data_IF_850480494074
#
_entry.id   IF_850480494074
#
_cell.length_a   1.000
_cell.length_b   1.000
_cell.length_c   1.000
_cell.angle_alpha   90.00
_cell.angle_beta   90.00
_cell.angle_gamma   90.00
#
_symmetry.space_group_name_H-M   'P 1'
#
loop_
_entity.id
_entity.type
_entity.pdbx_description
1 polymer ?
#
# COMPACT_ATOMS: atom_id res chain seq x y z
N UNK A 1 -24.00 -8.31 5.78
CA UNK A 1 -23.39 -9.21 4.52
C UNK A 1 -23.81 -8.90 3.38
N UNK A 2 -22.58 -8.09 2.90
CA UNK A 2 -22.90 -7.98 1.46
C UNK A 2 -22.58 -8.90 0.62
N UNK A 3 -22.74 -8.78 -0.72
CA UNK A 3 -22.94 -9.73 -1.69
C UNK A 3 -22.06 -10.29 -1.92
N UNK A 4 -21.35 -11.64 -2.36
CA UNK A 4 -20.03 -12.38 -2.26
C UNK A 4 -19.49 -11.69 -3.89
N UNK A 5 -20.08 -11.26 -4.36
CA UNK A 5 -19.99 -10.27 -5.53
C UNK A 5 -19.13 -9.06 -5.30
N UNK A 6 -19.38 -8.40 -3.90
CA UNK A 6 -18.60 -6.67 -3.64
C UNK A 6 -17.18 -7.62 -3.31
N UNK A 7 -17.29 -8.74 -2.26
CA UNK A 7 -15.81 -9.69 -1.84
C UNK A 7 -14.72 -9.80 -3.30
N UNK A 8 -15.04 -10.21 -4.47
CA UNK A 8 -14.41 -10.68 -5.71
C UNK A 8 -13.91 -9.54 -6.07
N UNK A 9 -15.18 -8.20 -6.50
CA UNK A 9 -14.40 -7.24 -6.54
C UNK A 9 -13.74 -6.47 -5.80
N UNK A 10 -13.10 -6.65 -4.81
CA UNK A 10 -12.39 -5.64 -3.82
C UNK A 10 -11.13 -7.12 -4.18
N UNK A 11 -10.97 -8.44 -3.77
CA UNK A 11 -10.07 -9.44 -4.37
C UNK A 11 -9.54 -8.64 -5.72
N UNK A 12 -10.38 -8.27 -6.82
CA UNK A 12 -9.83 -8.05 -8.42
C UNK A 12 -9.17 -6.82 -8.04
N UNK A 13 -9.88 -5.54 -7.22
CA UNK A 13 -8.43 -4.51 -6.55
C UNK A 13 -7.48 -4.45 -6.36
N UNK A 14 -7.01 -5.21 -5.33
CA UNK A 14 -5.69 -5.44 -5.00
C UNK A 14 -5.32 -6.75 -5.63
N UNK A 15 -5.45 -7.22 -6.36
CA UNK A 15 -4.93 -8.66 -7.58
C UNK A 15 -3.36 -7.61 -8.34
N UNK A 16 -2.21 -8.29 -8.29
CA UNK A 16 -1.26 -8.32 -9.48
C UNK A 16 -1.41 -7.56 -10.39
N UNK A 17 -2.68 -8.42 -11.02
CA UNK A 17 -2.86 -7.42 -12.29
C UNK A 17 -3.98 -6.53 -12.54
N UNK A 18 -3.87 -5.65 -11.88
CA UNK A 18 -5.28 -4.62 -11.67
C UNK A 18 -4.08 -3.53 -12.03
N UNK A 19 -4.59 -2.52 -12.99
CA UNK A 19 -3.60 -1.78 -13.57
C UNK A 19 -3.27 -0.37 -12.76
N UNK A 20 -3.03 -0.52 -11.36
CA UNK A 20 -2.37 0.46 -10.93
C UNK A 20 -1.00 1.04 -10.57
N UNK A 21 -0.27 -0.27 -11.63
CA UNK A 21 1.50 -0.82 -11.37
C UNK A 21 2.17 -0.65 -9.92
N UNK A 22 1.53 -1.20 -9.13
CA UNK A 22 1.86 -1.84 -7.85
C UNK A 22 3.16 -2.22 -8.14
N UNK A 23 3.45 -3.45 -8.74
CA UNK A 23 4.48 -3.72 -9.41
C UNK A 23 5.47 -3.07 -9.45
N UNK A 24 5.44 -1.73 -9.89
CA UNK A 24 6.46 -1.36 -9.97
C UNK A 24 7.90 0.01 -9.03
N UNK A 25 7.11 -0.01 -7.85
CA UNK A 25 7.37 0.51 -6.26
C UNK A 25 8.25 -0.51 -5.99
N UNK A 26 9.59 -1.13 -5.49
CA UNK A 26 10.41 -1.65 -4.77
C UNK A 26 10.23 -1.23 -2.90
N UNK A 27 10.01 -0.02 -2.76
CA UNK A 27 9.92 0.41 -1.34
C UNK A 27 11.08 0.22 -0.91
N UNK A 28 12.36 0.79 -1.60
CA UNK A 28 13.21 0.79 -1.00
C UNK A 28 14.23 -0.58 -1.55
N UNK A 29 13.30 -1.51 -1.33
CA UNK A 29 14.09 -2.94 -1.90
C UNK A 29 15.14 -3.06 -2.42
N UNK A 30 15.01 -2.04 -3.90
CA UNK A 30 16.45 -2.14 -4.99
C UNK A 30 17.47 -1.68 -4.05
N UNK A 31 17.38 -0.01 -3.27
CA UNK A 31 18.62 0.06 -2.49
C UNK A 31 19.57 -0.89 -1.74
N UNK A 32 18.46 -1.49 -1.11
CA UNK A 32 18.91 -2.37 -0.17
C UNK A 32 19.92 -3.89 -0.98
N UNK A 33 19.61 -4.30 -2.22
CA UNK A 33 20.34 -5.12 -2.97
C UNK A 33 21.62 -4.84 -3.67
N UNK A 34 21.21 -3.40 -4.16
CA UNK A 34 22.88 -2.78 -4.83
C UNK A 34 23.72 -2.48 -3.66
N UNK A 35 23.58 -1.98 -2.13
CA UNK A 35 24.23 -1.93 -1.22
C UNK A 35 24.40 -3.43 -0.61
N UNK A 36 24.25 -4.43 -1.11
CA UNK A 36 24.92 -5.49 -0.80
C UNK A 36 24.14 -6.12 0.51
N UNK A 37 22.64 -5.08 0.88
CA UNK A 37 22.23 -6.14 2.45
C UNK A 37 21.18 -6.73 2.26
N UNK A 38 20.22 -6.69 1.49
CA UNK A 38 19.70 -8.28 0.63
C UNK A 38 20.08 -9.01 -0.48
N UNK A 39 20.68 -10.35 0.19
CA UNK A 39 20.82 -11.13 -0.94
C UNK A 39 20.18 -12.72 -1.07
N UNK A 40 19.79 -12.72 0.53
CA UNK A 40 19.55 -14.22 0.91
C UNK A 40 17.96 -14.35 1.19
N UNK A 41 17.37 -15.71 1.09
CA UNK A 41 16.22 -15.44 1.52
C UNK A 41 15.86 -14.85 3.04
N UNK A 42 16.66 -15.29 4.07
CA UNK A 42 16.85 -14.46 5.52
C UNK A 42 16.73 -12.95 5.59
N UNK A 43 17.84 -12.61 4.40
CA UNK A 43 17.63 -10.92 4.54
C UNK A 43 16.15 -10.24 4.14
N UNK A 44 15.54 -11.33 3.10
CA UNK A 44 14.37 -10.93 2.64
C UNK A 44 13.32 -11.02 3.55
N UNK A 45 13.67 -12.02 4.60
CA UNK A 45 12.19 -12.24 5.63
C UNK A 45 12.22 -11.06 6.97
N UNK A 46 13.39 -10.73 7.03
CA UNK A 46 14.24 -9.89 7.93
C UNK A 46 13.53 -8.04 7.53
N UNK A 47 13.59 -7.72 6.15
CA UNK A 47 13.24 -6.90 5.66
C UNK A 47 12.08 -6.72 5.38
N UNK A 48 11.22 -7.86 5.68
CA UNK A 48 9.68 -8.25 5.44
C UNK A 48 9.40 -7.72 6.87
N UNK A 49 9.70 -8.56 7.54
CA UNK A 49 9.50 -8.26 9.21
C UNK A 49 9.49 -6.61 9.18
N UNK A 50 10.78 -5.79 9.52
CA UNK A 50 10.74 -4.70 9.56
C UNK A 50 9.72 -3.74 8.55
N UNK A 51 9.38 -3.78 7.76
CA UNK A 51 8.56 -3.58 6.52
C UNK A 51 6.91 -3.63 7.49
N UNK A 52 6.42 -4.78 7.74
CA UNK A 52 5.05 -4.57 8.69
C UNK A 52 5.13 -4.17 9.94
N UNK A 53 6.47 -3.86 10.94
CA UNK A 53 6.15 -3.08 11.70
C UNK A 53 5.98 -2.01 11.81
N UNK A 54 6.13 -1.59 10.91
CA UNK A 54 6.10 0.19 10.40
C UNK A 54 5.07 0.84 9.68
N UNK A 55 4.34 -0.72 8.83
CA UNK A 55 3.42 -0.29 7.93
C UNK A 55 1.83 -0.06 8.69
N UNK A 56 1.63 -0.13 9.77
CA UNK A 56 0.13 0.16 10.21
C UNK A 56 0.59 1.42 10.61
N UNK A 57 1.76 2.16 10.80
CA UNK A 57 1.64 3.85 10.77
C UNK A 57 1.76 4.55 9.66
N UNK A 58 1.67 3.96 8.55
CA UNK A 58 2.13 3.91 7.22
C UNK A 58 0.77 3.71 6.30
N UNK A 59 0.53 2.95 5.24
CA UNK A 59 -0.32 2.87 4.28
C UNK A 59 -1.42 1.96 4.68
N UNK A 60 -1.20 1.36 5.53
CA UNK A 60 -2.29 0.17 5.97
C UNK A 60 -3.33 1.51 6.90
N UNK A 61 -2.27 2.43 8.08
CA UNK A 61 -2.82 2.78 8.57
C UNK A 61 -4.00 4.10 7.94
N UNK A 62 -3.56 4.50 6.81
CA UNK A 62 -4.12 5.53 5.96
C UNK A 62 -5.26 4.80 5.44
N UNK A 63 -5.16 3.60 5.05
CA UNK A 63 -6.50 3.01 4.45
C UNK A 63 -7.41 2.87 5.75
N UNK A 64 -7.03 2.20 6.62
CA UNK A 64 -7.55 2.36 7.59
C UNK A 64 -8.76 3.55 8.13
N UNK A 65 -8.00 4.18 8.58
CA UNK A 65 -8.82 6.14 8.61
C UNK A 65 -9.42 6.45 7.33
N UNK A 66 -9.28 6.08 5.93
CA UNK A 66 -9.89 6.25 5.35
C UNK A 66 -10.72 5.64 5.03
N UNK A 67 -11.39 4.47 5.34
CA UNK A 67 -12.09 3.57 5.60
C UNK A 67 -13.06 4.03 6.52
N UNK A 68 -12.79 3.95 7.92
CA UNK A 68 -13.34 4.70 9.14
C UNK A 68 -14.20 5.80 8.61
N UNK A 69 -13.68 7.02 8.13
CA UNK A 69 -13.98 8.22 8.04
C UNK A 69 -14.19 8.33 6.40
N UNK A 70 -15.10 7.43 5.93
CA UNK A 70 -15.10 7.22 4.48
C UNK A 70 -16.14 8.33 3.90
N UNK A 71 -16.66 8.89 5.05
CA UNK A 71 -18.42 9.49 4.68
C UNK A 71 -17.98 10.85 4.90
N UNK A 72 -16.59 11.20 5.54
CA UNK A 72 -16.20 12.37 6.12
C UNK A 72 -15.38 13.57 4.84
N UNK A 73 -16.22 13.93 4.05
CA UNK A 73 -15.42 14.63 3.41
C UNK A 73 -14.01 15.75 3.65
N UNK A 74 -14.77 16.07 4.73
CA UNK A 74 -13.11 17.13 5.33
C UNK A 74 -11.83 16.51 5.61
N UNK A 75 -12.39 15.37 6.00
CA UNK A 75 -11.54 14.39 7.06
C UNK A 75 -10.38 14.06 6.06
N UNK A 76 -11.36 13.42 4.80
CA UNK A 76 -10.52 12.63 3.73
C UNK A 76 -9.71 13.53 2.91
N UNK A 77 -9.87 14.79 2.82
CA UNK A 77 -9.52 15.74 2.57
C UNK A 77 -7.87 15.87 3.04
N UNK A 78 -7.98 15.86 4.93
CA UNK A 78 -6.86 16.39 5.53
C UNK A 78 -6.02 14.79 5.20
N UNK A 79 -6.64 13.82 5.31
CA UNK A 79 -5.51 12.66 5.12
C UNK A 79 -4.86 12.52 4.02
N UNK A 80 -5.20 13.11 2.66
CA UNK A 80 -4.96 13.16 1.89
C UNK A 80 -3.56 14.11 1.52
N UNK A 81 -3.50 15.32 2.46
CA UNK A 81 -2.98 16.15 2.89
C UNK A 81 -1.58 15.39 3.62
N UNK A 82 -2.06 14.46 4.92
CA UNK A 82 -1.10 14.10 5.58
C UNK A 82 -0.33 12.90 5.18
N UNK A 83 -0.95 11.87 4.32
CA UNK A 83 -0.63 11.19 3.40
C UNK A 83 0.95 11.48 2.81
N UNK A 84 0.89 12.56 1.77
CA UNK A 84 1.54 13.25 1.18
C UNK A 84 3.07 13.85 2.38
N UNK A 85 2.42 14.57 2.90
CA UNK A 85 3.28 14.88 4.11
C UNK A 85 4.27 13.96 5.01
N UNK A 86 3.85 12.57 5.14
CA UNK A 86 4.59 11.60 5.89
C UNK A 86 5.68 10.75 4.86
N UNK A 87 5.00 11.13 3.49
CA UNK A 87 6.03 10.32 2.40
C UNK A 87 7.53 11.39 2.00
N UNK A 88 8.69 11.07 2.70
CA UNK A 88 9.50 11.59 2.67
C UNK A 88 10.08 11.38 1.14
N UNK A 89 10.58 10.27 0.95
CA UNK A 89 10.99 9.74 -0.03
C UNK A 89 10.27 10.59 -1.45
N UNK A 90 10.29 11.47 -2.63
CA UNK A 90 9.47 11.52 -3.85
C UNK A 90 9.12 10.37 -4.56
N UNK A 91 9.96 9.43 -4.66
CA UNK A 91 9.65 8.57 -5.82
C UNK A 91 8.10 7.83 -5.01
N UNK A 92 8.56 7.41 -3.89
CA UNK A 92 6.96 6.53 -3.09
C UNK A 92 6.18 7.74 -3.00
N UNK A 93 6.28 8.63 -2.93
CA UNK A 93 4.91 9.94 -2.74
C UNK A 93 4.50 9.90 -4.19
N UNK A 94 5.28 10.27 -5.40
CA UNK A 94 4.91 10.21 -6.70
C UNK A 94 4.16 8.93 -7.24
N UNK A 95 4.60 7.79 -6.38
CA UNK A 95 4.34 6.49 -7.15
C UNK A 95 2.68 6.24 -6.61
N UNK A 96 3.04 6.40 -5.08
CA UNK A 96 1.29 6.11 -4.34
C UNK A 96 0.42 7.16 -5.32
N UNK A 97 0.56 8.70 -5.29
CA UNK A 97 -0.30 9.18 -6.04
C UNK A 97 -0.56 8.63 -7.82
N UNK A 98 0.52 8.04 -8.27
CA UNK A 98 -0.19 7.80 -9.43
C UNK A 98 -0.60 6.46 -9.83
N UNK A 99 -0.11 5.80 -8.50
CA UNK A 99 -1.69 4.50 -8.49
C UNK A 99 -2.17 4.64 -8.05
N UNK A 100 -3.13 6.02 -7.31
CA UNK A 100 -4.12 6.06 -7.03
C UNK A 100 -5.36 6.57 -7.69
N UNK A 101 -4.59 7.71 -8.71
CA UNK A 101 -5.05 8.13 -9.72
C UNK A 101 -5.36 7.20 -10.72
N UNK A 102 -4.29 5.91 -11.14
CA UNK A 102 -4.95 5.32 -12.25
C UNK A 102 -6.14 3.80 -11.44
N UNK A 103 -6.08 3.85 -9.78
CA UNK A 103 -7.21 3.16 -9.35
C UNK A 103 -8.42 4.02 -9.37
N UNK A 104 -8.59 5.11 -9.27
CA UNK A 104 -10.20 6.05 -9.61
C UNK A 104 -10.33 5.85 -11.21
N UNK A 105 -9.33 5.80 -11.64
CA UNK A 105 -9.84 6.06 -12.95
C UNK A 105 -9.94 4.28 -14.01
N UNK A 106 -9.82 3.80 -13.03
CA UNK A 106 -9.82 2.48 -13.62
C UNK A 106 -11.42 1.49 -12.99
N UNK A 107 -11.67 2.21 -11.54
CA UNK A 107 -12.99 1.62 -10.90
C UNK A 107 -13.97 2.90 -11.42
N UNK A 108 -13.60 4.10 -11.71
CA UNK A 108 -14.49 4.27 -12.95
C UNK A 108 -14.99 3.94 -14.34
N UNK A 109 -13.80 3.59 -15.04
CA UNK A 109 -14.23 2.64 -16.28
C UNK A 109 -15.19 1.39 -15.42
N UNK A 110 -15.34 0.55 -14.72
CA UNK A 110 -15.53 -0.10 -14.61
C UNK A 110 -17.22 -0.36 -14.35
N UNK A 111 -18.20 1.45 -13.79
CA UNK A 111 -19.07 1.64 -13.11
C UNK A 111 -19.21 0.83 -11.76
N UNK A 112 -18.10 1.21 -11.01
CA UNK A 112 -18.32 0.06 -9.85
C UNK A 112 -17.57 1.16 -8.87
N UNK A 113 -18.60 2.64 -9.15
CA UNK A 113 -17.89 3.93 -8.17
C UNK A 113 -19.05 4.53 -7.55
N UNK A 114 -19.18 4.64 -5.80
CA UNK A 114 -19.64 5.16 -4.53
C UNK A 114 -19.66 6.60 -5.21
N UNK A 115 -20.19 7.18 -4.41
CA UNK A 115 -20.99 8.57 -4.38
C UNK A 115 -19.26 9.38 -3.78
N UNK A 116 -19.01 8.99 -2.78
CA UNK A 116 -17.42 9.62 -2.16
C UNK A 116 -16.59 9.24 -2.83
N UNK A 117 -16.30 7.81 -3.97
CA UNK A 117 -15.11 7.75 -4.77
C UNK A 117 -15.11 8.65 -5.73
N UNK A 118 -16.18 8.87 -6.24
CA UNK A 118 -16.48 9.63 -7.63
C UNK A 118 -16.01 11.21 -7.33
N UNK A 119 -16.42 11.27 -5.78
CA UNK A 119 -16.17 13.03 -5.35
C UNK A 119 -14.74 12.97 -4.85
N UNK A 120 -14.00 12.15 -4.33
CA UNK A 120 -12.63 12.06 -4.47
C UNK A 120 -12.16 12.05 -5.82
N UNK A 121 -12.51 11.56 -6.80
CA UNK A 121 -12.27 11.75 -8.03
C UNK A 121 -11.88 12.92 -8.18
N UNK A 122 -13.24 13.54 -8.19
CA UNK A 122 -12.97 15.33 -8.98
C UNK A 122 -12.53 15.90 -8.51
N UNK A 123 -12.11 15.74 -7.09
CA UNK A 123 -10.88 16.77 -6.61
C UNK A 123 -9.56 16.11 -7.07
N UNK A 124 -9.23 15.08 -6.93
CA UNK A 124 -7.89 14.59 -7.60
C UNK A 124 -7.66 15.28 -9.07
N UNK A 125 -8.56 14.81 -9.92
CA UNK A 125 -8.95 15.51 -11.25
C UNK A 125 -8.81 17.35 -11.16
N UNK A 126 -9.15 17.84 -10.43
CA UNK A 126 -9.37 19.13 -10.55
C UNK A 126 -8.00 19.94 -9.72
N UNK A 127 -6.78 18.98 -9.37
CA UNK A 127 -5.44 19.34 -8.44
C UNK A 127 -5.93 19.80 -7.32
N UNK A 128 -6.67 19.45 -6.88
CA UNK A 128 -7.13 20.08 -4.94
C UNK A 128 -6.46 18.88 -4.29
N UNK A 129 -6.46 17.56 -4.63
CA UNK A 129 -5.49 16.54 -4.07
C UNK A 129 -4.70 15.82 -4.92
N UNK A 130 -3.82 15.06 -4.23
CA UNK A 130 -3.10 14.41 -4.81
C UNK A 130 -3.18 13.04 -5.29
N UNK A 131 -4.17 12.26 -4.51
CA UNK A 131 -5.38 11.10 -4.69
C UNK A 131 -4.32 10.05 -4.64
N UNK A 132 -3.78 9.89 -3.36
CA UNK A 132 -3.13 8.73 -2.83
C UNK A 132 -3.65 7.33 -2.84
N UNK A 133 -2.79 6.29 -3.13
CA UNK A 133 -3.66 5.30 -3.19
C UNK A 133 -4.11 4.20 -2.50
N UNK A 134 -3.67 4.87 -1.16
CA UNK A 134 -4.35 4.17 0.54
C UNK A 134 -5.60 4.49 0.65
N UNK A 135 -5.27 6.14 0.71
CA UNK A 135 -6.92 6.43 0.59
C UNK A 135 -7.67 6.89 -0.11
N UNK A 136 -7.56 5.93 -1.70
CA UNK A 136 -8.23 5.81 -2.81
C UNK A 136 -8.88 4.63 -2.67
N UNK A 137 -8.01 3.60 -1.69
CA UNK A 137 -8.61 2.11 -1.60
C UNK A 137 -9.46 1.79 -0.66
N UNK A 138 -9.09 2.75 0.89
CA UNK A 138 -9.88 2.55 1.99
C UNK A 138 -11.21 3.35 1.56
N UNK A 139 -11.44 4.24 0.88
CA UNK A 139 -12.80 4.99 0.47
C UNK A 139 -13.65 3.46 -0.57
N UNK A 140 -13.13 3.08 -1.58
CA UNK A 140 -13.53 1.99 -2.29
C UNK A 140 -13.92 0.97 -1.31
N UNK A 141 -12.69 0.52 -0.22
CA UNK A 141 -13.03 -0.44 0.90
C UNK A 141 -14.61 -0.18 1.54
N UNK A 142 -14.61 0.79 2.20
CA UNK A 142 -16.01 1.16 2.85
C UNK A 142 -17.35 1.07 1.87
N UNK A 143 -17.01 1.01 0.75
CA UNK A 143 -18.13 0.78 -0.13
C UNK A 143 -18.53 -0.87 -0.12
N UNK A 144 -17.39 -2.00 0.07
CA UNK A 144 -17.25 -3.03 -0.08
C UNK A 144 -17.66 -4.06 1.24
N UNK A 145 -17.24 -3.74 2.10
CA UNK A 145 -17.14 -4.12 3.41
C UNK A 145 -17.52 -3.16 4.91
N UNK A 146 -18.43 -4.33 4.94
CA UNK A 146 -18.72 -3.31 6.32
C UNK A 146 -18.31 -3.29 7.51
N UNK A 147 -18.20 -2.73 8.75
CA UNK A 147 -17.26 -1.79 9.45
C UNK A 147 -16.30 -3.55 10.50
N UNK A 148 -17.29 -4.31 10.74
CA UNK A 148 -17.07 -5.65 11.04
C UNK A 148 -16.33 -6.37 10.51
N UNK A 149 -16.28 -6.40 9.02
CA UNK A 149 -15.66 -6.80 7.84
C UNK A 149 -14.12 -6.13 8.05
N UNK A 150 -13.51 -5.18 8.40
CA UNK A 150 -12.16 -3.82 8.56
C UNK A 150 -11.25 -5.34 8.27
N UNK A 151 -11.46 -5.94 9.50
CA UNK A 151 -9.88 -6.89 8.88
C UNK A 151 -9.86 -7.68 8.06
N UNK A 152 -10.83 -8.00 7.16
CA UNK A 152 -10.42 -8.78 6.02
C UNK A 152 -10.05 -7.46 5.20
N UNK A 153 -10.53 -6.51 5.00
CA UNK A 153 -10.10 -5.82 3.78
C UNK A 153 -8.70 -5.34 4.22
N UNK A 154 -8.07 -5.04 4.89
CA UNK A 154 -6.54 -4.44 5.67
C UNK A 154 -5.55 -6.19 5.39
N UNK A 155 -6.01 -7.10 5.38
CA UNK A 155 -5.52 -8.52 5.74
C UNK A 155 -5.03 -8.74 4.18
N UNK A 156 -6.35 -8.42 2.92
CA UNK A 156 -5.66 -8.84 1.78
C UNK A 156 -5.47 -7.72 1.11
N UNK A 157 -5.34 -5.99 1.94
CA UNK A 157 -4.75 -5.05 0.95
C UNK A 157 -2.92 -5.40 1.54
N UNK A 158 -2.75 -5.82 2.56
CA UNK A 158 -1.63 -6.27 3.15
C UNK A 158 -0.94 -7.28 2.93
N UNK A 159 -1.50 -8.04 2.12
CA UNK A 159 -1.01 -9.38 1.61
C UNK A 159 -0.81 -9.12 -0.03
N UNK A 160 -1.22 -8.24 -0.32
CA UNK A 160 -1.16 -7.67 -1.55
C UNK A 160 0.43 -6.77 -1.71
N UNK A 161 0.16 -5.78 -1.17
CA UNK A 161 1.83 -5.06 -0.54
C UNK A 161 3.21 -6.26 -0.50
N UNK A 162 2.94 -7.29 0.54
CA UNK A 162 3.99 -7.93 0.84
C UNK A 162 4.38 -8.86 -0.12
N UNK A 163 3.18 -9.41 -1.26
CA UNK A 163 3.49 -10.40 -1.95
C UNK A 163 4.11 -9.50 -3.58
N UNK A 164 3.46 -7.98 -3.67
CA UNK A 164 4.51 -7.48 -4.32
C UNK A 164 6.11 -6.74 -3.92
N UNK A 165 6.03 -7.07 -3.04
CA UNK A 165 7.54 -7.01 -2.20
C UNK A 165 8.34 -8.14 -2.63
N UNK A 166 7.61 -9.33 -2.33
CA UNK A 166 8.59 -10.61 -2.32
C UNK A 166 8.40 -10.97 -4.15
N UNK A 167 7.62 -10.40 -4.85
CA UNK A 167 8.06 -11.03 -6.30
C UNK A 167 9.04 -9.80 -6.76
N UNK A 168 9.15 -8.71 -6.34
CA UNK A 168 10.04 -7.72 -6.59
C UNK A 168 11.61 -8.40 -6.24
N UNK A 169 12.13 -8.98 -4.62
CA UNK A 169 12.74 -9.61 -4.44
C UNK A 169 13.48 -10.43 -5.57
N UNK A 170 12.59 -11.52 -6.01
CA UNK A 170 12.57 -12.61 -6.60
C UNK A 170 13.21 -12.67 -8.26
N UNK A 171 13.18 -11.43 -8.48
CA UNK A 171 13.87 -10.09 -9.84
C UNK A 171 15.21 -9.48 -9.40
N UNK A 172 15.03 -9.09 -8.41
CA UNK A 172 16.49 -8.56 -8.33
C UNK A 172 17.29 -9.59 -7.74
N UNK A 173 17.36 -10.45 -6.78
CA UNK A 173 17.82 -11.92 -5.73
C UNK A 173 17.73 -13.20 -6.82
N UNK A 174 18.99 -14.04 -6.85
CA UNK A 174 18.74 -15.38 -7.56
C UNK A 174 18.15 -15.91 -6.33
N UNK A 175 16.82 -15.71 -5.77
CA UNK A 175 15.85 -16.55 -5.04
C UNK A 175 14.81 -17.32 -6.14
N UNK A 176 14.45 -18.59 -5.66
CA UNK A 176 13.81 -19.22 -6.36
C UNK A 176 11.89 -18.60 -5.97
N UNK A 177 10.97 -18.99 -6.90
CA UNK A 177 9.75 -18.28 -6.75
C UNK A 177 8.85 -19.35 -5.50
N UNK A 178 9.77 -20.37 -5.32
CA UNK A 178 9.71 -21.19 -4.04
C UNK A 178 9.90 -20.54 -2.86
N UNK A 179 11.29 -20.29 -2.49
CA UNK A 179 11.52 -19.27 -1.65
C UNK A 179 10.50 -18.16 -1.38
N UNK A 180 10.64 -17.31 -2.17
CA UNK A 180 9.48 -16.57 -2.13
C UNK A 180 7.88 -16.91 -1.50
N UNK A 181 7.29 -18.15 -1.87
CA UNK A 181 5.94 -18.43 -1.41
C UNK A 181 6.42 -18.75 -0.48
N UNK A 182 7.69 -19.61 0.67
CA UNK A 182 7.80 -19.97 1.81
C UNK A 182 8.03 -18.77 2.23
N UNK A 183 8.54 -17.38 2.49
CA UNK A 183 8.81 -16.65 2.70
C UNK A 183 7.66 -15.51 3.15
N UNK A 184 6.75 -15.80 2.04
CA UNK A 184 5.11 -14.80 2.27
C UNK A 184 4.72 -15.38 3.38
N UNK A 185 4.42 -16.99 3.13
CA UNK A 185 3.57 -17.71 4.41
C UNK A 185 4.07 -17.56 5.25
N UNK A 186 4.98 -17.30 6.01
CA UNK A 186 5.83 -17.07 7.14
C UNK A 186 5.82 -15.55 7.61
N UNK A 187 5.61 -14.68 6.68
CA UNK A 187 5.18 -13.66 6.96
C UNK A 187 3.64 -13.19 7.63
N UNK A 188 3.13 -14.03 7.19
CA UNK A 188 1.56 -14.18 7.20
C UNK A 188 1.31 -13.97 8.86
N UNK A 189 1.81 -14.57 10.03
CA UNK A 189 1.61 -13.94 11.43
C UNK A 189 2.14 -12.76 11.57
N UNK A 190 2.94 -12.21 10.94
CA UNK A 190 3.32 -10.79 11.26
C UNK A 190 2.60 -9.77 10.82
N UNK A 191 1.82 -10.13 9.74
CA UNK A 191 1.20 -8.98 8.59
C UNK A 191 -0.81 -9.22 9.73
N UNK A 192 -0.89 -10.38 9.98
CA UNK A 192 -2.16 -10.41 10.97
C UNK A 192 -2.12 -9.62 12.36
N UNK A 193 -0.69 -9.40 12.42
CA UNK A 193 -0.65 -8.85 13.87
C UNK A 193 -0.01 -6.92 13.28
N UNK A 194 0.28 -7.09 12.41
CA UNK A 194 -0.15 -5.96 11.66
C UNK A 194 -1.42 -5.02 11.67
N UNK A 195 -2.65 -5.80 11.17
CA UNK A 195 -3.87 -5.44 11.38
C UNK A 195 -4.36 -5.16 12.04
N UNK A 196 -3.98 -6.31 13.32
CA UNK A 196 -4.63 -5.47 15.03
C UNK A 196 -3.96 -4.70 15.54
N UNK A 197 -2.73 -4.44 14.90
CA UNK A 197 -2.16 -2.92 15.67
C UNK A 197 -2.55 -1.82 14.97
N UNK A 198 -3.00 -1.91 13.80
CA UNK A 198 -3.65 -0.51 12.96
C UNK A 198 -5.01 -0.45 13.56
N UNK A 199 -5.56 -1.45 14.00
CA UNK A 199 -7.07 -1.07 14.71
C UNK A 199 -6.47 -0.13 16.09
N UNK A 200 -5.47 -0.06 16.46
CA UNK A 200 -5.42 0.11 17.88
C UNK A 200 -4.77 1.32 17.79
N UNK A 201 -3.84 1.69 16.48
CA UNK A 201 -3.30 2.96 16.72
C UNK A 201 -4.66 4.22 16.78
N UNK A 202 -3.60 5.55 16.97
CA UNK A 202 -4.51 6.88 16.83
C UNK A 202 -3.89 7.88 15.74
N UNK A 203 -4.49 8.57 15.37
CA UNK A 203 -3.64 9.71 14.14
C UNK A 203 -2.59 10.29 14.22
N UNK A 204 -2.26 10.67 15.62
CA UNK A 204 -1.36 10.78 15.87
C UNK A 204 0.00 10.28 15.94
N UNK A 205 -0.19 8.82 15.63
CA UNK A 205 1.11 8.16 15.46
C UNK A 205 1.07 7.30 13.55
N UNK A 206 0.46 8.36 13.09
CA UNK A 206 0.37 8.28 11.59
C UNK A 206 1.73 8.67 11.29
N UNK A 207 2.89 8.35 10.40
CA UNK A 207 4.07 9.08 9.81
C UNK A 207 4.87 8.64 10.97
N UNK A 208 4.77 7.15 11.93
CA UNK A 208 6.19 6.79 12.29
C UNK A 208 6.78 5.57 11.27
N UNK A 209 7.87 5.71 10.76
CA UNK A 209 8.47 5.12 10.05
C UNK A 209 9.89 4.39 10.59
N UNK A 210 10.07 3.79 9.56
CA UNK A 210 11.78 2.60 9.27
C UNK A 210 12.70 3.75 9.45
N UNK A 211 13.31 4.38 9.81
CA UNK A 211 14.20 5.16 9.05
C UNK A 211 15.71 4.87 8.35
N UNK A 212 15.90 3.46 8.16
CA UNK A 212 16.72 2.88 7.11
C UNK A 212 15.94 2.54 6.09
N UNK A 213 14.63 2.08 6.15
CA UNK A 213 13.89 1.64 4.88
C UNK A 213 13.65 3.34 4.29
N UNK A 214 13.13 4.17 4.72
CA UNK A 214 12.97 5.30 4.33
C UNK A 214 14.17 5.89 3.40
N UNK A 215 15.31 6.07 4.57
CA UNK A 215 16.66 6.39 4.08
C UNK A 215 16.97 5.76 2.29
N UNK A 216 16.62 4.28 2.82
CA UNK A 216 17.05 3.58 1.52
C UNK A 216 15.95 4.15 0.26
N UNK A 217 14.47 4.54 0.48
CA UNK A 217 13.79 5.19 -0.61
C UNK A 217 14.26 5.69 -0.95
N UNK A 218 14.75 7.06 -0.24
CA UNK A 218 15.05 8.15 -0.68
C UNK A 218 16.61 8.41 -1.65
N UNK A 219 17.31 7.42 -1.25
CA UNK A 219 18.52 6.93 -1.97
C UNK A 219 18.25 6.61 -3.06
N UNK A 220 17.30 5.65 -3.66
CA UNK A 220 17.34 5.10 -5.02
C UNK A 220 17.32 6.12 -5.61
N UNK A 221 16.37 7.68 -5.70
CA UNK A 221 16.65 8.69 -6.71
C UNK A 221 18.30 8.59 -7.48
N UNK A 222 19.12 8.44 -6.77
CA UNK A 222 20.48 8.61 -7.09
C UNK A 222 21.59 7.12 -7.58
N UNK A 223 20.74 6.27 -7.65
CA UNK A 223 20.79 4.86 -8.14
C UNK A 223 21.36 5.42 -10.04
N UNK A 224 22.36 4.60 -10.23
CA UNK A 224 22.86 4.81 -11.88
C UNK A 224 22.21 4.45 -12.64
N UNK A 225 21.29 2.60 -11.91
CA UNK A 225 20.62 1.82 -12.77
C UNK A 225 19.17 1.19 -11.95
N UNK A 226 17.91 1.66 -12.24
CA UNK A 226 16.92 0.94 -11.98
C UNK A 226 16.24 0.20 -12.89
N UNK A 227 15.65 -0.57 -11.92
CA UNK A 227 14.63 -1.23 -12.91
C UNK A 227 13.08 -0.81 -12.19
N UNK A 228 13.03 -0.36 -10.92
CA UNK A 228 11.71 -0.04 -10.69
C UNK A 228 11.63 1.56 -10.26
N UNK A 229 10.14 2.17 -10.08
CA UNK A 229 10.13 4.03 -9.90
C UNK A 229 10.51 4.11 -8.41
N UNK A 230 10.80 3.27 -7.78
CA UNK A 230 11.03 3.87 -5.93
C UNK A 230 11.57 2.48 -5.00
#
# INVERSE_FOLDING_TARGET
MRSPDCFLKFMQSVDAFFPVGAFTLSNGLESYVLEERLQTPEDLKEYLHGFLMVFPYQDLGIAHFAFTHSMDIKYLCKLDQLTGAMKGAKEVRLGSSKMGIRFLKARTAMHDCEETLQWYRKLVKGHTLEGYYPVALGIYAASVFDTEEESQFLSMYGYSVISAIVNNAVKLVPLSQMDGQRILSECLPSLSEAVEQVQRISEEELGICGGAMEISCMRHEQLYSRQYMS
#
